data_IF_696911303667
#
_entry.id   IF_696911303667
#
_cell.length_a   1.000
_cell.length_b   1.000
_cell.length_c   1.000
_cell.angle_alpha   90.00
_cell.angle_beta   90.00
_cell.angle_gamma   90.00
#
_symmetry.space_group_name_H-M   'P 1'
#
loop_
_entity.id
_entity.type
_entity.pdbx_description
1 polymer ?
#
# COMPACT_ATOMS: atom_id res chain seq x y z
N UNK A 1 26.90 3.40 -17.20
CA UNK A 1 26.00 3.77 -16.80
C UNK A 1 25.15 4.87 -17.81
N UNK A 2 23.85 4.75 -17.94
CA UNK A 2 23.38 5.37 -19.16
C UNK A 2 23.30 6.88 -19.21
N UNK A 3 23.71 7.37 -18.51
CA UNK A 3 24.21 8.58 -18.52
C UNK A 3 22.29 9.74 -18.95
N UNK A 4 22.49 10.41 -20.01
CA UNK A 4 20.72 11.01 -20.72
C UNK A 4 20.55 10.07 -21.44
N UNK A 5 21.12 8.61 -21.99
CA UNK A 5 20.12 8.04 -22.08
C UNK A 5 19.08 7.34 -21.14
N UNK A 6 19.16 7.63 -19.69
CA UNK A 6 18.66 6.10 -18.81
C UNK A 6 17.06 6.30 -18.70
N UNK A 7 16.50 6.66 -19.30
CA UNK A 7 15.24 7.46 -19.63
C UNK A 7 14.29 6.88 -20.00
N UNK A 8 15.61 6.99 -21.54
CA UNK A 8 14.88 5.88 -22.98
C UNK A 8 15.32 4.28 -22.85
N UNK A 9 16.58 4.05 -22.09
CA UNK A 9 16.83 3.04 -21.51
C UNK A 9 15.56 2.63 -20.37
N UNK A 10 15.05 2.66 -19.72
CA UNK A 10 14.55 2.35 -18.73
C UNK A 10 13.03 2.46 -19.34
N UNK A 11 12.22 3.45 -20.08
CA UNK A 11 11.38 2.94 -20.80
C UNK A 11 11.11 2.03 -21.89
N UNK A 12 11.67 1.52 -22.63
CA UNK A 12 12.35 0.53 -23.33
C UNK A 12 12.43 -0.59 -22.98
N UNK A 13 13.33 -0.89 -22.14
CA UNK A 13 13.67 -1.99 -21.85
C UNK A 13 13.59 -2.64 -20.24
N UNK A 14 13.07 -1.79 -19.00
CA UNK A 14 12.89 -1.73 -18.06
C UNK A 14 11.33 -2.14 -17.66
N UNK A 15 10.75 -1.05 -17.99
CA UNK A 15 9.01 -1.06 -18.11
C UNK A 15 8.31 -1.42 -18.96
N UNK A 16 6.93 -2.38 -18.31
CA UNK A 16 5.73 -2.81 -19.08
C UNK A 16 5.12 -2.61 -18.13
N UNK A 17 3.89 -1.06 -18.92
CA UNK A 17 2.41 -0.93 -18.05
C UNK A 17 1.48 -1.83 -18.57
N UNK A 18 0.73 -2.22 -17.16
CA UNK A 18 -0.10 -2.78 -17.62
C UNK A 18 -1.52 -2.26 -16.71
N UNK A 19 -2.16 -2.16 -17.69
CA UNK A 19 -4.06 -1.42 -17.20
C UNK A 19 -4.72 -2.80 -16.33
N UNK A 20 -5.06 -2.21 -15.21
CA UNK A 20 -6.07 -2.55 -14.54
C UNK A 20 -6.25 -1.84 -12.90
N UNK A 21 -7.30 -2.27 -12.24
CA UNK A 21 -7.59 -2.17 -10.42
C UNK A 21 -7.78 -2.77 -9.59
N UNK A 22 -6.78 -2.46 -8.72
CA UNK A 22 -6.00 -3.35 -7.16
C UNK A 22 -7.32 -4.19 -6.41
N UNK A 23 -8.44 -3.30 -6.38
CA UNK A 23 -9.44 -4.09 -6.28
C UNK A 23 -10.39 -5.25 -7.04
N UNK A 24 -10.15 -5.66 -8.09
CA UNK A 24 -10.84 -6.36 -8.94
C UNK A 24 -9.87 -7.49 -9.11
N UNK A 25 -10.78 -9.06 -9.72
CA UNK A 25 -10.15 -9.83 -9.32
C UNK A 25 -8.94 -9.90 -10.34
N UNK A 26 -7.75 -10.36 -10.29
CA UNK A 26 -6.35 -10.35 -11.00
C UNK A 26 -5.70 -9.32 -10.86
N UNK A 27 -6.27 -8.12 -10.22
CA UNK A 27 -5.91 -6.72 -10.28
C UNK A 27 -6.59 -5.90 -11.45
N UNK A 28 -8.00 -6.64 -12.70
CA UNK A 28 -8.08 -6.00 -12.96
C UNK A 28 -7.59 -6.41 -14.66
N UNK A 29 -6.49 -7.55 -14.21
CA UNK A 29 -5.73 -7.32 -15.79
C UNK A 29 -6.67 -8.43 -16.19
N UNK A 30 -6.59 -8.78 -17.61
CA UNK A 30 -6.88 -9.69 -18.64
C UNK A 30 -6.04 -10.88 -18.08
N UNK A 31 -7.21 -11.90 -18.26
CA UNK A 31 -6.46 -13.39 -17.72
C UNK A 31 -5.45 -13.83 -18.58
N UNK A 32 -4.91 -13.69 -19.53
CA UNK A 32 -3.67 -14.26 -20.16
C UNK A 32 -2.79 -13.39 -19.96
N UNK A 33 -2.57 -12.23 -19.50
CA UNK A 33 -0.96 -10.87 -18.93
C UNK A 33 -1.52 -11.57 -17.48
N UNK A 34 -2.36 -11.39 -16.86
CA UNK A 34 -2.28 -11.89 -15.57
C UNK A 34 -1.76 -13.17 -15.12
N UNK A 35 -1.78 -14.24 -16.32
CA UNK A 35 -1.02 -15.70 -16.16
C UNK A 35 0.39 -15.74 -16.31
N UNK A 36 0.42 -15.22 -17.35
CA UNK A 36 2.05 -14.45 -18.08
C UNK A 36 2.89 -14.13 -16.91
N UNK A 37 2.33 -13.16 -16.37
CA UNK A 37 3.18 -12.07 -14.73
C UNK A 37 2.91 -13.07 -14.02
N UNK A 38 2.18 -13.63 -13.18
CA UNK A 38 2.18 -14.53 -12.19
C UNK A 38 3.38 -15.79 -12.59
N UNK A 39 3.31 -15.88 -13.41
CA UNK A 39 4.59 -17.31 -13.61
C UNK A 39 6.10 -16.50 -13.76
N UNK A 40 6.22 -15.34 -13.81
CA UNK A 40 7.59 -14.57 -14.21
C UNK A 40 8.16 -14.25 -12.92
N UNK A 41 7.18 -13.52 -11.93
CA UNK A 41 7.60 -12.21 -11.00
C UNK A 41 8.20 -12.75 -9.89
N UNK A 42 8.87 -12.00 -9.12
CA UNK A 42 9.86 -12.75 -7.89
C UNK A 42 9.44 -11.37 -6.94
N UNK A 43 9.04 -10.63 -7.12
CA UNK A 43 8.53 -9.45 -5.59
C UNK A 43 7.29 -8.40 -6.32
N UNK A 44 6.53 -8.71 -5.15
CA UNK A 44 5.61 -7.35 -5.32
C UNK A 44 5.95 -6.42 -4.25
N UNK A 45 5.86 -5.11 -5.02
CA UNK A 45 5.69 -3.98 -4.03
C UNK A 45 4.24 -3.14 -3.99
N UNK A 46 3.39 -3.26 -3.29
CA UNK A 46 2.34 -3.17 -3.05
C UNK A 46 2.36 -1.50 -2.43
N UNK A 47 2.19 -0.37 -3.13
CA UNK A 47 2.47 1.24 -2.53
C UNK A 47 0.74 1.66 -3.43
N UNK A 48 -0.26 1.10 -3.69
CA UNK A 48 -0.98 1.55 -4.28
C UNK A 48 -2.33 1.92 -2.91
N UNK A 49 -2.63 2.92 -2.61
CA UNK A 49 -3.64 2.90 -1.89
C UNK A 49 -4.37 4.37 -2.52
N UNK A 50 -5.58 4.58 -1.76
CA UNK A 50 -6.74 5.76 -1.57
C UNK A 50 -6.10 6.75 -0.34
N UNK A 51 -5.23 7.88 -0.49
CA UNK A 51 -4.98 8.60 0.44
C UNK A 51 -5.89 10.00 0.85
N UNK A 52 -7.17 9.71 -0.01
CA UNK A 52 -8.01 11.06 0.67
C UNK A 52 -8.71 10.70 2.15
N UNK A 53 -8.23 11.65 2.97
CA UNK A 53 -8.68 11.48 4.31
C UNK A 53 -10.05 11.64 4.63
N UNK A 54 -10.66 12.91 3.98
CA UNK A 54 -12.09 13.05 3.80
C UNK A 54 -13.04 11.86 3.07
N UNK A 55 -12.60 10.56 2.53
CA UNK A 55 -13.16 9.87 1.88
C UNK A 55 -13.74 8.99 2.87
N UNK A 56 -15.24 8.40 2.49
CA UNK A 56 -15.96 8.01 3.47
C UNK A 56 -15.52 6.56 3.48
N UNK A 57 -16.02 6.24 4.97
CA UNK A 57 -14.94 5.00 5.50
C UNK A 57 -15.18 3.77 4.27
N UNK A 58 -16.38 3.53 3.80
CA UNK A 58 -16.91 2.02 3.20
C UNK A 58 -16.22 2.11 1.94
N UNK A 59 -15.51 3.08 1.68
CA UNK A 59 -14.86 3.38 0.08
C UNK A 59 -13.52 3.64 -0.02
N UNK A 60 -12.98 3.99 1.56
CA UNK A 60 -11.53 3.78 2.29
C UNK A 60 -11.62 2.23 2.43
N UNK A 61 -11.82 1.55 2.57
CA UNK A 61 -11.97 -0.28 3.15
C UNK A 61 -11.70 -0.71 1.53
N UNK A 62 -12.84 -0.58 0.74
CA UNK A 62 -13.03 -1.02 -0.25
C UNK A 62 -11.91 -0.43 -1.60
N UNK A 63 -10.83 0.62 -1.52
CA UNK A 63 -10.00 0.49 -1.74
C UNK A 63 -8.54 0.12 -1.60
N UNK A 64 -8.52 0.22 0.27
CA UNK A 64 -7.05 0.05 0.53
C UNK A 64 -7.08 -1.25 1.75
N UNK A 65 -8.12 -1.76 1.74
CA UNK A 65 -8.55 -3.12 2.60
C UNK A 65 -8.49 -4.39 1.37
N UNK A 66 -9.71 -4.10 0.73
CA UNK A 66 -9.78 -5.19 -0.66
C UNK A 66 -8.91 -4.87 -1.57
N UNK A 67 -8.05 -4.00 -2.46
CA UNK A 67 -6.90 -3.89 -2.72
C UNK A 67 -5.83 -5.01 -2.21
N UNK A 68 -5.26 -4.58 -1.17
CA UNK A 68 -4.16 -5.33 -0.67
C UNK A 68 -4.64 -6.98 -0.54
N UNK A 69 -5.99 -6.98 -0.12
CA UNK A 69 -6.62 -8.19 -0.05
C UNK A 69 -6.06 -9.17 -1.75
N UNK A 70 -6.68 -8.47 -3.27
CA UNK A 70 -6.96 -8.77 -4.27
C UNK A 70 -5.29 -9.19 -4.56
N UNK A 71 -4.59 -8.24 -3.99
CA UNK A 71 -2.61 -8.33 -4.22
C UNK A 71 -2.32 -9.71 -3.76
N UNK A 72 -2.74 -10.17 -2.22
CA UNK A 72 -2.56 -11.09 -1.72
C UNK A 72 -3.36 -12.08 -2.47
N UNK A 73 -4.29 -12.09 -3.32
CA UNK A 73 -5.06 -13.54 -4.16
C UNK A 73 -4.28 -13.81 -5.49
N UNK A 74 -3.76 -12.57 -5.81
CA UNK A 74 -2.94 -13.03 -7.19
C UNK A 74 -1.66 -13.05 -6.59
N UNK A 75 -0.62 -12.52 -5.69
CA UNK A 75 0.54 -13.44 -5.17
C UNK A 75 0.36 -14.59 -4.81
N UNK A 76 -0.79 -15.70 -4.38
CA UNK A 76 -0.75 -16.89 -4.12
C UNK A 76 -0.83 -17.67 -5.42
N UNK A 77 -1.43 -16.86 -6.95
CA UNK A 77 -1.09 -17.77 -8.11
C UNK A 77 0.64 -17.90 -8.38
N UNK A 78 1.51 -16.49 -7.82
CA UNK A 78 2.78 -16.67 -8.30
C UNK A 78 3.57 -17.49 -8.00
N UNK A 79 4.06 -18.51 -8.61
CA UNK A 79 4.88 -19.65 -8.08
C UNK A 79 6.30 -19.35 -8.19
N UNK A 80 6.76 -18.15 -8.47
CA UNK A 80 8.26 -17.78 -8.46
C UNK A 80 8.56 -16.93 -7.46
N UNK A 81 7.34 -16.10 -6.30
CA UNK A 81 7.11 -15.03 -5.71
C UNK A 81 8.32 -15.63 -4.22
N UNK A 82 8.78 -14.38 -4.03
CA UNK A 82 10.27 -14.70 -3.25
C UNK A 82 9.82 -13.65 -1.93
N UNK A 83 9.23 -12.43 -2.01
CA UNK A 83 8.85 -11.50 -1.25
C UNK A 83 7.79 -10.84 -1.91
N UNK A 84 7.13 -10.17 -0.36
CA UNK A 84 6.39 -8.94 -0.93
C UNK A 84 6.37 -8.08 0.14
N UNK A 85 6.89 -6.51 -0.78
CA UNK A 85 6.71 -5.37 0.14
C UNK A 85 5.02 -4.93 0.29
N UNK A 86 5.02 -4.52 1.31
CA UNK A 86 3.58 -4.34 1.63
C UNK A 86 3.20 -2.66 2.06
N UNK A 87 3.11 -1.37 1.98
CA UNK A 87 2.82 -0.36 2.16
C UNK A 87 1.66 0.26 3.19
N UNK A 88 1.24 -0.44 4.64
CA UNK A 88 0.23 -0.15 4.79
C UNK A 88 0.02 1.33 4.75
N UNK A 89 -1.50 1.76 4.84
CA UNK A 89 -2.08 3.41 5.50
C UNK A 89 -3.07 3.19 5.87
N UNK A 90 -2.28 2.84 7.95
CA UNK A 90 -2.90 2.89 8.75
C UNK A 90 -2.79 3.94 9.44
N UNK A 91 -3.52 5.42 9.61
CA UNK A 91 -4.33 5.95 10.48
C UNK A 91 -5.31 5.76 11.28
N UNK A 92 -5.69 4.34 11.48
CA UNK A 92 -6.66 4.21 12.53
C UNK A 92 -7.15 4.06 13.78
N UNK A 93 -5.40 4.46 14.32
CA UNK A 93 -5.64 4.87 15.72
C UNK A 93 -5.58 6.33 16.30
N UNK A 94 -5.45 7.54 15.43
CA UNK A 94 -5.31 8.56 15.89
C UNK A 94 -4.34 8.97 16.45
N UNK A 95 -4.44 10.10 17.55
CA UNK A 95 -3.88 10.53 18.52
C UNK A 95 -2.67 9.11 19.54
N UNK A 96 -3.10 7.86 19.29
CA UNK A 96 -2.61 6.65 20.26
C UNK A 96 -0.87 6.54 19.46
N UNK A 97 -0.59 6.69 20.93
CA UNK A 97 1.00 6.11 20.99
C UNK A 97 1.34 4.34 21.79
N UNK A 98 2.36 3.92 21.42
CA UNK A 98 2.89 2.82 22.40
C UNK A 98 2.45 1.36 20.88
N UNK A 99 2.72 0.35 21.72
CA UNK A 99 2.36 -1.25 20.58
C UNK A 99 0.67 -1.23 20.93
N UNK A 100 0.67 -1.12 19.39
CA UNK A 100 -1.11 -0.99 19.01
C UNK A 100 -1.48 -1.99 18.15
N UNK A 101 -2.18 -2.54 19.20
CA UNK A 101 -2.54 -4.03 18.25
C UNK A 101 -3.93 -3.82 17.38
N UNK A 102 -3.96 -3.96 16.08
CA UNK A 102 -5.16 -3.93 15.66
C UNK A 102 -6.72 -4.11 16.17
N UNK A 103 -7.50 -3.39 16.42
CA UNK A 103 -8.60 -3.43 17.00
C UNK A 103 -9.57 -3.35 15.84
N UNK A 104 -10.66 -3.94 15.41
CA UNK A 104 -11.87 -4.19 14.44
C UNK A 104 -12.79 -2.98 15.15
N UNK A 105 -12.87 -1.89 14.42
CA UNK A 105 -14.01 -1.11 15.04
C UNK A 105 -15.42 -1.85 14.61
N UNK A 106 -16.28 -1.66 16.02
CA UNK A 106 -17.79 -2.01 16.05
C UNK A 106 -18.26 -0.55 15.57
N UNK A 107 -19.33 -1.21 14.73
CA UNK A 107 -20.58 -0.19 13.63
C UNK A 107 -20.80 1.19 14.94
N UNK A 108 -20.55 2.23 14.45
CA UNK A 108 -20.82 3.20 15.61
C UNK A 108 -19.53 3.84 16.51
N UNK A 109 -18.39 2.93 16.57
CA UNK A 109 -17.39 3.52 17.37
C UNK A 109 -16.50 4.63 16.54
N UNK A 110 -15.97 4.78 17.36
CA UNK A 110 -14.94 6.16 16.53
C UNK A 110 -13.96 6.63 17.35
N UNK A 111 -12.45 6.87 16.41
CA UNK A 111 -11.44 7.28 17.76
C UNK A 111 -11.30 8.73 18.56
N UNK A 112 -12.98 9.27 18.50
CA UNK A 112 -12.89 10.69 19.43
C UNK A 112 -13.23 10.33 20.63
N UNK A 113 -13.88 9.24 20.75
CA UNK A 113 -14.50 8.66 21.95
C UNK A 113 -13.34 8.26 23.27
N UNK A 114 -12.31 8.27 22.91
CA UNK A 114 -11.19 7.66 24.04
C UNK A 114 -10.55 8.51 24.32
N UNK A 115 -10.39 8.63 25.92
CA UNK A 115 -9.71 9.64 26.16
C UNK A 115 -7.80 9.24 26.59
N UNK A 116 -7.05 9.99 26.38
CA UNK A 116 -5.25 9.94 26.27
C UNK A 116 -4.72 9.86 27.28
N UNK A 117 -3.76 8.67 28.39
CA UNK A 117 -2.72 8.64 29.41
C UNK A 117 -1.56 8.21 28.53
N UNK A 118 -0.63 9.78 28.63
CA UNK A 118 0.21 9.25 28.21
C UNK A 118 1.66 8.53 29.15
N UNK A 119 1.90 7.79 28.53
CA UNK A 119 3.25 6.77 29.18
C UNK A 119 3.71 5.61 28.71
N UNK A 120 4.71 5.68 28.13
CA UNK A 120 5.77 4.49 27.57
C UNK A 120 6.24 3.93 26.26
N UNK A 121 6.72 4.77 25.16
CA UNK A 121 7.24 4.69 23.89
C UNK A 121 7.95 3.32 23.69
N UNK A 122 7.17 3.13 22.86
CA UNK A 122 8.06 1.94 21.65
C UNK A 122 7.79 0.86 20.73
N UNK A 123 7.71 1.85 19.53
CA UNK A 123 7.58 1.37 18.09
C UNK A 123 8.47 2.32 17.47
N UNK A 124 8.97 1.66 16.30
CA UNK A 124 9.41 2.61 15.06
C UNK A 124 9.17 3.66 14.95
N UNK A 125 9.34 4.58 15.40
CA UNK A 125 9.14 6.17 15.30
C UNK A 125 9.76 6.87 13.98
N UNK A 126 8.70 7.31 13.54
CA UNK A 126 8.55 8.46 12.38
C UNK A 126 8.66 9.48 13.79
N UNK A 127 9.51 10.12 13.78
CA UNK A 127 9.38 11.20 14.64
C UNK A 127 8.83 12.76 14.21
N UNK A 128 8.14 13.22 14.80
CA UNK A 128 7.24 14.49 14.40
C UNK A 128 8.22 15.59 14.37
N UNK A 129 9.88 15.63 14.61
CA UNK A 129 10.85 16.64 14.41
C UNK A 129 11.66 16.09 12.59
N UNK A 130 11.29 15.22 12.14
CA UNK A 130 11.57 14.71 11.10
C UNK A 130 11.03 15.88 9.64
N UNK A 131 10.88 17.37 10.47
CA UNK A 131 11.29 18.16 9.13
C UNK A 131 11.40 17.76 7.64
N UNK A 132 10.26 18.35 6.69
CA UNK A 132 9.85 17.50 5.28
C UNK A 132 10.67 17.08 4.56
N UNK A 133 11.69 15.92 4.85
CA UNK A 133 12.70 14.84 3.60
C UNK A 133 11.16 14.05 2.77
N UNK A 134 10.97 15.40 1.56
CA UNK A 134 10.37 14.83 0.61
C UNK A 134 8.99 14.04 0.27
N UNK A 135 8.12 14.59 0.97
CA UNK A 135 6.49 13.89 -0.08
C UNK A 135 6.71 14.34 -1.62
N UNK A 136 7.78 15.06 -2.26
CA UNK A 136 7.72 15.53 -3.41
C UNK A 136 8.00 14.32 -4.41
N UNK A 137 8.45 13.05 -3.71
CA UNK A 137 8.67 11.75 -4.67
C UNK A 137 7.37 10.91 -5.57
N UNK A 138 6.27 11.20 -4.88
CA UNK A 138 4.69 10.66 -5.22
C UNK A 138 3.67 11.79 -5.72
N UNK A 139 4.54 13.08 -6.08
CA UNK A 139 3.21 14.05 -6.36
C UNK A 139 3.88 14.94 -7.70
N UNK A 140 4.83 14.70 -7.97
CA UNK A 140 5.19 14.65 -9.94
C UNK A 140 5.69 14.08 -10.68
#
# INVERSE_FOLDING_TARGET
MHGESYESFILRSKLVVVVGHIHEPNLGVDIISAHQIAQEINLIVDAAANTKWDLRYDLALYVNVNGSYQVMMFARKCKKLKLIVHFPTVCANGDKEGLLYEKPFTMGESITKEKVDISHFLLLSFHPSMLPMSWTLFQR
#
